data_IF_719226017193
#
_entry.id   IF_719226017193
#
_cell.length_a   1.000
_cell.length_b   1.000
_cell.length_c   1.000
_cell.angle_alpha   90.00
_cell.angle_beta   90.00
_cell.angle_gamma   90.00
#
_symmetry.space_group_name_H-M   'P 1'
#
loop_
_entity.id
_entity.type
_entity.pdbx_description
1 polymer ?
#
# COMPACT_ATOMS: atom_id res chain seq x y z
N UNK A 1 -32.32 -39.83 13.05
CA UNK A 1 -32.40 -38.67 12.58
C UNK A 1 -30.99 -37.63 12.54
N UNK A 2 -30.05 -38.12 11.61
CA UNK A 2 -28.72 -37.55 11.58
C UNK A 2 -28.57 -36.12 10.93
N UNK A 3 -28.52 -35.43 12.08
CA UNK A 3 -27.91 -33.76 11.99
C UNK A 3 -26.78 -33.73 11.80
N UNK A 4 -26.68 -33.09 10.14
CA UNK A 4 -25.51 -32.61 9.66
C UNK A 4 -25.18 -31.67 9.92
N UNK A 5 -24.02 -31.08 10.71
CA UNK A 5 -23.55 -30.28 11.08
C UNK A 5 -22.78 -29.45 10.20
N UNK A 6 -22.96 -28.60 8.98
CA UNK A 6 -22.48 -27.38 7.93
C UNK A 6 -21.77 -26.39 8.95
N UNK A 7 -19.84 -27.27 9.10
CA UNK A 7 -19.33 -26.42 9.88
C UNK A 7 -19.00 -25.34 8.71
N UNK A 8 -19.54 -23.91 8.77
CA UNK A 8 -18.83 -23.01 8.09
C UNK A 8 -17.39 -22.67 8.58
N UNK A 9 -16.51 -22.95 7.40
CA UNK A 9 -15.32 -22.95 7.28
C UNK A 9 -15.50 -21.47 6.85
N UNK A 10 -15.03 -20.38 7.86
CA UNK A 10 -14.75 -18.92 7.79
C UNK A 10 -13.24 -19.31 7.35
N UNK A 11 -13.13 -19.22 5.80
CA UNK A 11 -11.75 -18.42 5.36
C UNK A 11 -11.07 -17.43 6.39
N UNK A 12 -10.09 -17.09 6.43
CA UNK A 12 -9.72 -16.39 7.54
C UNK A 12 -8.94 -15.40 6.35
N UNK A 13 -10.02 -15.16 5.70
CA UNK A 13 -9.47 -13.58 5.02
C UNK A 13 -8.30 -13.00 6.06
N UNK A 14 -7.53 -12.50 5.06
CA UNK A 14 -6.06 -11.69 5.80
C UNK A 14 -7.00 -10.64 6.28
N UNK A 15 -6.95 -10.31 8.04
CA UNK A 15 -7.87 -9.43 8.29
C UNK A 15 -7.12 -7.72 8.07
N UNK A 16 -8.01 -7.15 8.11
CA UNK A 16 -7.42 -5.76 7.87
C UNK A 16 -7.39 -5.17 9.02
N UNK A 17 -6.73 -4.67 9.55
CA UNK A 17 -5.87 -3.40 10.32
C UNK A 17 -6.63 -2.74 11.06
N UNK A 18 -7.08 -3.02 12.58
CA UNK A 18 -7.78 -2.25 13.44
C UNK A 18 -8.32 -1.07 13.38
N UNK A 19 -9.12 -0.88 12.72
CA UNK A 19 -9.89 0.49 12.55
C UNK A 19 -10.11 0.82 10.96
N UNK A 20 -9.85 0.25 9.86
CA UNK A 20 -9.63 0.32 8.54
C UNK A 20 -11.09 0.33 8.13
N UNK A 21 -11.40 1.41 7.19
CA UNK A 21 -12.57 1.71 6.22
C UNK A 21 -12.34 1.26 4.71
N UNK A 22 -13.21 0.97 4.39
CA UNK A 22 -13.11 1.26 2.51
C UNK A 22 -13.26 2.79 2.18
N UNK A 23 -12.71 2.97 1.29
CA UNK A 23 -11.90 4.06 1.00
C UNK A 23 -12.26 4.53 -0.18
N UNK A 24 -12.77 5.75 -0.96
CA UNK A 24 -12.51 6.46 -2.52
C UNK A 24 -11.46 6.77 -2.78
N UNK A 25 -10.64 6.26 -3.52
CA UNK A 25 -8.97 6.86 -3.59
C UNK A 25 -9.53 8.02 -4.77
N UNK A 26 -8.53 9.77 -4.10
CA UNK A 26 -9.16 10.55 -5.27
C UNK A 26 -8.33 10.29 -6.70
N UNK A 27 -9.14 11.62 -7.24
CA UNK A 27 -8.73 11.60 -8.55
C UNK A 27 -6.97 11.37 -8.91
N UNK A 28 -6.40 11.79 -8.57
CA UNK A 28 -5.07 12.43 -8.90
C UNK A 28 -3.95 10.36 -8.70
N UNK A 29 -4.89 9.68 -7.67
CA UNK A 29 -4.28 7.74 -7.90
C UNK A 29 -4.15 7.61 -9.00
N UNK A 30 -5.21 8.19 -10.35
CA UNK A 30 -4.60 7.53 -11.58
C UNK A 30 -3.89 8.01 -12.16
N UNK A 31 -3.11 9.37 -11.72
CA UNK A 31 -2.22 10.00 -12.26
C UNK A 31 -0.76 9.47 -11.88
N UNK A 32 -1.04 8.88 -10.11
CA UNK A 32 0.05 8.24 -9.86
C UNK A 32 0.49 6.85 -10.32
N UNK A 33 -0.75 6.11 -10.19
CA UNK A 33 -0.82 5.19 -10.91
C UNK A 33 -0.07 4.43 -12.33
N UNK A 34 -0.29 6.03 -13.72
CA UNK A 34 0.11 5.94 -14.60
C UNK A 34 2.00 6.24 -14.15
N UNK A 35 2.28 7.14 -13.63
CA UNK A 35 3.16 7.06 -13.06
C UNK A 35 4.45 6.28 -12.79
N UNK A 36 3.77 5.46 -11.76
CA UNK A 36 4.32 3.93 -11.38
C UNK A 36 4.58 3.10 -12.35
N UNK A 37 3.44 3.12 -13.35
CA UNK A 37 3.82 2.09 -14.26
C UNK A 37 4.66 2.40 -14.84
N UNK A 38 5.14 3.54 -15.24
CA UNK A 38 6.13 4.02 -16.16
C UNK A 38 7.50 3.85 -15.52
N UNK A 39 7.82 3.97 -14.25
CA UNK A 39 9.08 3.98 -13.70
C UNK A 39 9.08 2.64 -13.79
N UNK A 40 8.10 1.68 -13.33
CA UNK A 40 8.28 0.47 -13.43
C UNK A 40 8.50 -0.34 -14.79
N UNK A 41 7.97 0.05 -15.50
CA UNK A 41 7.95 -0.23 -16.93
C UNK A 41 7.11 -1.87 -16.86
N UNK A 42 5.99 -1.50 -16.30
CA UNK A 42 5.06 -2.28 -15.73
C UNK A 42 3.72 -2.38 -15.81
N UNK A 43 2.56 -3.22 -16.64
CA UNK A 43 1.16 -2.52 -16.60
C UNK A 43 0.46 -3.12 -15.70
N UNK A 44 -0.76 -2.73 -15.34
CA UNK A 44 -1.16 -3.56 -14.49
C UNK A 44 -2.98 -2.34 -14.70
N UNK A 45 -3.86 -3.03 -13.43
CA UNK A 45 -5.45 -2.52 -13.60
C UNK A 45 -5.31 -1.90 -12.38
N UNK A 46 -5.59 -0.62 -11.78
CA UNK A 46 -5.77 -0.18 -10.59
C UNK A 46 -7.25 -0.32 -9.98
N UNK A 47 -8.06 -0.21 -11.20
CA UNK A 47 -9.57 -0.59 -10.71
C UNK A 47 -9.64 -2.28 -9.87
N UNK A 48 -8.50 -3.26 -10.11
CA UNK A 48 -8.77 -4.08 -9.12
C UNK A 48 -8.41 -4.37 -7.70
N UNK A 49 -7.78 -2.55 -7.50
CA UNK A 49 -6.92 -2.42 -6.24
C UNK A 49 -8.28 -2.37 -5.12
N UNK A 50 -8.94 -2.74 -4.48
CA UNK A 50 -9.51 -1.87 -3.25
C UNK A 50 -8.67 -1.18 -2.25
N UNK A 51 -9.20 -0.57 -2.25
CA UNK A 51 -8.74 0.82 -0.67
C UNK A 51 -9.18 1.10 0.27
N UNK A 52 -8.21 1.03 1.43
CA UNK A 52 -8.67 0.92 2.81
C UNK A 52 -8.11 1.99 3.39
N UNK A 53 -8.32 3.05 4.64
CA UNK A 53 -7.82 3.74 5.43
C UNK A 53 -7.91 3.75 6.54
N UNK A 54 -7.43 3.92 7.61
CA UNK A 54 -7.23 3.48 9.30
C UNK A 54 -7.17 5.24 9.36
N UNK A 55 -8.46 6.06 9.87
CA UNK A 55 -8.57 7.04 9.59
C UNK A 55 -7.51 7.55 11.24
N UNK A 56 -7.50 9.37 10.68
CA UNK A 56 -6.75 10.07 11.93
C UNK A 56 -5.53 9.51 12.29
N UNK A 57 -5.05 8.64 11.86
CA UNK A 57 -3.50 7.86 12.64
C UNK A 57 -2.18 8.60 11.35
N UNK A 58 -1.10 8.48 12.16
CA UNK A 58 -0.03 8.05 11.13
C UNK A 58 0.77 6.94 10.87
N UNK A 59 0.86 5.70 11.80
CA UNK A 59 1.10 4.48 11.46
C UNK A 59 -0.15 3.48 11.97
N UNK A 60 -0.15 2.19 11.87
CA UNK A 60 -1.05 1.31 12.14
C UNK A 60 -0.43 0.42 12.73
N UNK A 61 -1.08 -0.68 13.49
CA UNK A 61 0.13 -1.97 14.01
C UNK A 61 -0.49 -2.92 12.64
N UNK A 62 0.55 -3.94 12.61
CA UNK A 62 0.59 -4.97 11.98
C UNK A 62 1.19 -6.24 12.41
N UNK A 63 1.60 -7.01 11.93
CA UNK A 63 2.48 -8.28 12.42
C UNK A 63 3.80 -7.95 12.07
N UNK A 64 3.99 -7.26 11.25
CA UNK A 64 5.60 -6.77 11.04
C UNK A 64 6.09 -5.29 11.81
N UNK A 65 5.30 -4.96 12.80
CA UNK A 65 5.18 -3.91 13.14
C UNK A 65 4.26 -2.68 12.82
N UNK A 66 4.83 -1.21 13.06
CA UNK A 66 3.77 -0.23 12.68
C UNK A 66 4.25 0.22 11.32
N UNK A 67 3.26 0.64 10.38
CA UNK A 67 3.48 0.81 9.14
C UNK A 67 2.58 1.67 8.70
N UNK A 68 2.80 2.59 7.98
CA UNK A 68 2.19 3.89 6.99
C UNK A 68 1.21 3.08 6.04
N UNK A 69 1.71 2.25 5.46
CA UNK A 69 1.28 1.90 4.26
C UNK A 69 0.94 0.44 3.88
N UNK A 70 0.32 -0.34 3.20
CA UNK A 70 0.49 -1.75 3.41
C UNK A 70 -0.71 -3.02 1.96
N UNK A 71 0.18 -2.89 1.41
CA UNK A 71 -0.70 -3.99 0.76
C UNK A 71 -1.25 -5.73 0.91
N UNK A 72 -2.26 -5.85 1.01
CA UNK A 72 -2.76 -6.82 1.21
C UNK A 72 -3.02 -8.27 0.07
N UNK A 73 -2.76 -9.44 -0.33
CA UNK A 73 -2.34 -9.81 -1.01
C UNK A 73 -3.42 -11.06 -0.57
N UNK A 74 -4.97 -11.55 -1.26
CA UNK A 74 -5.73 -13.09 -0.81
C UNK A 74 -6.03 -13.24 -2.39
N UNK A 75 -5.31 -14.37 -2.40
CA UNK A 75 -5.66 -14.99 -3.98
C UNK A 75 -5.50 -14.03 -5.06
N UNK A 76 -6.82 -13.94 -5.69
CA UNK A 76 -6.96 -12.47 -6.52
C UNK A 76 -7.31 -11.17 -6.07
N UNK A 77 -7.60 -10.89 -4.81
CA UNK A 77 -8.02 -9.90 -3.61
C UNK A 77 -7.09 -9.27 -3.73
N UNK A 78 -6.76 -7.69 -4.19
CA UNK A 78 -5.61 -7.09 -3.92
C UNK A 78 -6.01 -5.92 -2.94
N UNK A 79 -5.73 -5.62 -1.59
CA UNK A 79 -5.90 -4.26 -0.59
C UNK A 79 -4.96 -3.50 -0.74
N UNK A 80 -5.40 -2.06 -0.76
CA UNK A 80 -4.42 -1.40 -0.25
C UNK A 80 -4.75 -0.56 1.52
N UNK A 81 -4.29 -0.57 2.24
CA UNK A 81 -4.36 0.30 3.68
C UNK A 81 -3.14 1.46 3.59
N UNK A 82 -3.94 2.35 4.08
CA UNK A 82 -3.44 3.69 4.02
C UNK A 82 -3.48 4.14 5.30
N UNK A 83 -2.43 4.45 6.44
CA UNK A 83 -2.33 5.74 7.43
C UNK A 83 -3.05 6.85 6.98
N UNK A 84 -4.24 7.61 7.59
CA UNK A 84 -5.31 8.63 7.43
C UNK A 84 -4.07 9.62 6.85
N UNK A 85 -3.27 9.97 7.71
CA UNK A 85 -2.56 11.00 7.44
C UNK A 85 -1.32 11.29 5.89
N UNK A 86 -1.62 10.23 5.56
CA UNK A 86 -0.81 9.56 4.21
C UNK A 86 -1.59 9.61 3.45
N UNK A 87 -2.54 9.32 3.02
CA UNK A 87 -3.67 9.18 1.86
C UNK A 87 -3.45 10.28 1.00
N UNK A 88 -3.13 11.59 0.99
CA UNK A 88 -2.15 12.44 0.09
C UNK A 88 -0.64 12.42 -0.59
N UNK A 89 -0.36 11.44 0.41
CA UNK A 89 1.85 11.59 -0.05
C UNK A 89 1.68 10.52 -1.19
N UNK A 90 1.99 11.12 -1.93
CA UNK A 90 2.29 10.86 -3.38
C UNK A 90 3.23 9.48 -3.04
N UNK A 91 4.65 9.69 -2.77
CA UNK A 91 5.62 8.38 -2.23
C UNK A 91 5.00 7.18 -1.84
N UNK A 92 4.34 7.36 -0.62
CA UNK A 92 3.55 6.72 0.20
C UNK A 92 2.00 5.71 -0.79
N UNK A 93 1.68 6.35 -1.37
CA UNK A 93 0.56 5.84 -2.39
C UNK A 93 1.61 5.13 -3.47
N UNK A 94 2.18 5.64 -4.06
CA UNK A 94 3.38 4.89 -5.27
C UNK A 94 3.83 3.93 -4.63
N UNK A 95 4.36 4.18 -3.49
CA UNK A 95 5.47 2.63 -3.14
C UNK A 95 4.19 1.37 -2.65
N UNK A 96 3.29 1.35 -2.11
CA UNK A 96 1.90 0.21 -2.59
C UNK A 96 1.76 0.30 -3.64
N UNK A 97 1.73 1.25 -4.86
CA UNK A 97 1.05 0.38 -6.43
C UNK A 97 2.01 -0.17 -6.75
N UNK A 98 3.33 0.23 -6.50
CA UNK A 98 4.60 -0.41 -6.92
C UNK A 98 4.50 -2.08 -6.07
N UNK A 99 4.01 -2.33 -4.93
CA UNK A 99 4.29 -3.75 -4.92
C UNK A 99 3.14 -4.12 -5.61
N UNK A 100 1.39 -3.77 -5.47
CA UNK A 100 0.43 -4.32 -6.35
C UNK A 100 1.13 -4.81 -7.87
N UNK A 101 1.54 -3.52 -8.68
CA UNK A 101 2.72 -3.99 -9.77
C UNK A 101 3.55 -5.07 -9.94
N UNK A 102 4.35 -5.12 -9.34
CA UNK A 102 5.06 -6.14 -9.16
C UNK A 102 4.55 -7.49 -8.57
N UNK A 103 3.46 -7.51 -7.94
CA UNK A 103 2.75 -8.59 -7.27
C UNK A 103 3.33 -9.19 -6.43
N UNK A 104 4.48 -8.66 -5.89
CA UNK A 104 5.06 -9.45 -4.60
C UNK A 104 5.35 -8.70 -3.40
N UNK A 105 5.67 -9.43 -2.01
CA UNK A 105 6.49 -8.63 -1.12
C UNK A 105 7.89 -7.96 -1.37
N UNK A 106 8.45 -7.44 -0.59
CA UNK A 106 9.78 -7.21 -0.30
C UNK A 106 10.21 -5.90 -1.17
N UNK A 107 11.43 -5.25 -1.74
CA UNK A 107 11.66 -4.26 -2.25
C UNK A 107 12.84 -4.17 -3.02
N UNK A 108 12.38 -4.72 -4.01
CA UNK A 108 13.82 -5.13 -5.04
C UNK A 108 14.26 -3.55 -5.47
N UNK A 109 15.87 -3.49 -5.00
CA UNK A 109 16.48 -2.56 -5.22
C UNK A 109 15.98 -1.75 -6.65
N UNK A 110 16.31 -2.47 -8.00
CA UNK A 110 15.72 -1.82 -9.14
C UNK A 110 14.67 -1.48 -9.31
N UNK A 111 13.71 -1.71 -8.98
CA UNK A 111 12.28 -0.82 -9.03
C UNK A 111 12.15 0.54 -7.92
N UNK A 112 12.24 -0.33 -6.42
CA UNK A 112 11.63 1.03 -5.39
C UNK A 112 13.16 1.71 -5.44
N UNK A 113 14.12 1.75 -5.31
CA UNK A 113 15.37 2.68 -5.45
C UNK A 113 15.67 3.44 -6.73
N UNK A 114 16.43 2.28 -7.57
CA UNK A 114 16.93 3.11 -9.06
C UNK A 114 16.08 3.37 -10.21
N UNK A 115 14.84 3.26 -10.43
CA UNK A 115 13.59 3.28 -11.37
C UNK A 115 12.67 4.31 -11.01
N UNK A 116 12.00 4.04 -9.60
CA UNK A 116 10.97 4.47 -8.96
C UNK A 116 10.72 5.75 -7.92
N UNK A 117 12.59 5.68 -7.45
CA UNK A 117 12.84 6.58 -6.28
C UNK A 117 11.56 6.14 -4.79
N UNK A 118 10.98 5.32 -4.55
CA UNK A 118 9.77 5.20 -3.96
C UNK A 118 10.55 4.70 -2.55
N UNK A 119 11.48 4.81 -2.12
CA UNK A 119 11.86 5.00 -0.50
C UNK A 119 11.87 6.29 -0.15
N UNK A 120 12.07 6.76 1.18
CA UNK A 120 12.20 7.80 2.20
C UNK A 120 13.49 8.33 1.90
N UNK A 121 14.81 7.74 1.63
CA UNK A 121 15.86 8.28 1.41
C UNK A 121 15.99 8.51 -0.62
N UNK A 122 15.63 7.92 -1.41
CA UNK A 122 15.27 8.01 -3.05
C UNK A 122 14.66 9.25 -3.22
N UNK A 123 13.32 9.14 -2.57
CA UNK A 123 12.21 10.33 -2.67
C UNK A 123 12.57 11.41 -2.32
N UNK A 124 13.59 11.89 -1.43
CA UNK A 124 13.91 13.50 -0.84
C UNK A 124 15.26 13.32 -1.43
N UNK A 125 16.24 12.45 -2.05
CA UNK A 125 17.13 12.89 -2.88
C UNK A 125 16.44 13.50 -4.65
N UNK A 126 15.65 12.54 -4.88
CA UNK A 126 15.08 13.10 -5.89
C UNK A 126 14.38 14.19 -6.34
N UNK A 127 14.07 15.20 -5.33
CA UNK A 127 13.27 16.79 -4.58
C UNK A 127 13.93 17.38 -4.38
N UNK A 128 13.62 18.31 -4.66
CA UNK A 128 13.91 19.41 -4.18
C UNK A 128 13.80 19.78 -2.37
N UNK A 129 14.83 20.22 -1.29
CA UNK A 129 14.83 20.19 0.22
C UNK A 129 13.61 20.67 0.56
N UNK A 130 12.89 21.58 0.43
CA UNK A 130 11.68 22.12 0.68
C UNK A 130 10.55 21.50 0.42
N UNK A 131 10.61 20.62 -0.15
CA UNK A 131 9.39 19.22 -0.75
C UNK A 131 9.52 17.85 0.08
N UNK A 132 11.00 17.53 0.55
CA UNK A 132 10.65 15.96 0.91
C UNK A 132 10.20 16.23 2.71
N UNK A 133 9.06 15.68 2.88
CA UNK A 133 8.73 15.53 4.48
C UNK A 133 9.54 14.42 4.72
N UNK A 134 10.20 14.47 5.93
CA UNK A 134 10.66 13.42 6.64
C UNK A 134 10.08 12.88 7.11
N UNK A 135 10.51 11.36 7.31
CA UNK A 135 9.85 9.83 7.95
C UNK A 135 9.79 10.08 9.15
N UNK A 136 8.30 10.13 9.71
CA UNK A 136 7.76 10.16 11.46
C UNK A 136 9.12 9.15 12.54
N UNK A 137 9.35 8.31 12.00
CA UNK A 137 10.28 7.57 12.49
C UNK A 137 10.71 6.35 11.93
N UNK A 138 11.91 6.08 11.40
CA UNK A 138 12.41 5.04 11.07
C UNK A 138 11.67 4.41 9.77
N UNK A 139 11.79 3.13 9.00
CA UNK A 139 11.28 2.61 7.92
C UNK A 139 9.99 2.01 8.41
N UNK A 140 8.68 2.37 7.71
CA UNK A 140 7.49 2.37 8.14
C UNK A 140 7.00 1.90 6.97
N UNK A 141 7.61 1.77 6.11
CA UNK A 141 6.92 1.60 4.44
C UNK A 141 6.73 -0.07 4.65
N UNK A 142 5.62 -0.46 3.67
CA UNK A 142 5.25 -2.16 3.61
C UNK A 142 6.73 -2.80 2.64
#
# INVERSE_FOLDING_TARGET
LLITLMGCTTESLSALPDGAEAFTPPAEYQAWWVSTEGCADIRGNLGRIKWYVVPGVSTFATDEGEKVGIRIKTGNDVRIVLAGNYVEHEMVVRHEMLHALLNKPGHPVEYFQDRCHLTWETWAASRPADEAPLPPNGDQLS
#
